data_IF_625988788309
#
_entry.id   IF_625988788309
#
_cell.length_a   1.000
_cell.length_b   1.000
_cell.length_c   1.000
_cell.angle_alpha   90.00
_cell.angle_beta   90.00
_cell.angle_gamma   90.00
#
_symmetry.space_group_name_H-M   'P 1'
#
loop_
_entity.id
_entity.type
_entity.pdbx_description
1 polymer ?
#
# COMPACT_ATOMS: atom_id res chain seq x y z
N UNK A 1 6.46 9.39 -7.72
CA UNK A 1 5.74 10.33 -7.88
C UNK A 1 4.51 10.10 -7.20
N UNK A 2 4.05 8.89 -7.84
CA UNK A 2 2.37 9.00 -7.65
C UNK A 2 1.96 8.10 -6.51
N UNK A 3 2.78 7.56 -6.07
CA UNK A 3 2.62 6.75 -4.35
C UNK A 3 2.85 8.19 -3.50
N UNK A 4 3.34 8.79 -3.61
CA UNK A 4 3.34 10.43 -2.54
C UNK A 4 2.67 10.94 -2.58
N UNK A 5 1.70 11.08 -3.53
CA UNK A 5 0.94 11.90 -4.33
C UNK A 5 -0.36 10.89 -3.48
N UNK A 6 -0.58 9.83 -3.39
CA UNK A 6 -1.66 9.04 -3.41
C UNK A 6 -1.37 9.01 -1.56
N UNK A 7 -0.75 8.93 -1.19
CA UNK A 7 -0.42 9.17 0.31
C UNK A 7 -0.75 10.63 0.89
N UNK A 8 -0.26 11.71 0.06
CA UNK A 8 -0.72 13.10 0.39
C UNK A 8 -2.08 13.58 0.49
N UNK A 9 -2.75 13.10 -0.84
CA UNK A 9 -4.56 12.59 -0.48
C UNK A 9 -4.99 12.35 0.78
N UNK A 10 -3.93 11.08 0.90
CA UNK A 10 -4.63 10.36 2.67
C UNK A 10 -4.61 11.16 3.74
N UNK A 11 -3.29 11.36 3.53
CA UNK A 11 -2.21 12.20 4.97
C UNK A 11 -3.29 13.85 5.13
N UNK A 12 -3.27 14.44 4.12
CA UNK A 12 -3.27 16.37 4.34
C UNK A 12 -4.57 16.55 3.29
N UNK A 13 -5.11 15.70 2.58
CA UNK A 13 -6.42 15.92 1.85
C UNK A 13 -5.84 16.93 0.60
N UNK A 14 -4.98 16.63 -0.08
CA UNK A 14 -4.14 17.64 -1.15
C UNK A 14 -4.88 17.20 -2.07
N UNK A 15 -4.98 17.74 -3.42
CA UNK A 15 -5.54 17.97 -4.77
C UNK A 15 -7.26 17.14 -4.79
N UNK A 16 -7.88 17.83 -3.18
CA UNK A 16 -9.28 17.01 -3.38
C UNK A 16 -9.65 16.09 -2.18
N UNK A 17 -8.18 15.35 -2.01
CA UNK A 17 -8.28 13.99 -0.92
C UNK A 17 -9.08 14.09 0.08
N UNK A 18 -8.95 12.86 0.28
CA UNK A 18 -10.21 12.57 1.34
C UNK A 18 -9.76 13.02 3.11
N UNK A 19 -8.02 13.34 3.31
CA UNK A 19 -7.48 13.14 4.36
C UNK A 19 -8.01 12.11 5.25
N UNK A 20 -6.95 12.37 6.66
CA UNK A 20 -7.20 11.17 7.38
C UNK A 20 -8.14 10.93 8.07
N UNK A 21 -9.19 11.85 8.35
CA UNK A 21 -10.39 11.11 8.48
C UNK A 21 -11.50 10.62 7.51
N UNK A 22 -11.24 11.05 6.34
CA UNK A 22 -11.94 10.92 5.04
C UNK A 22 -11.64 8.89 4.68
N UNK A 23 -10.16 9.00 5.13
CA UNK A 23 -9.80 7.68 4.67
C UNK A 23 -9.70 6.85 6.18
N UNK A 24 -9.55 7.33 7.06
CA UNK A 24 -10.43 6.11 8.31
C UNK A 24 -12.01 6.06 8.15
N UNK A 25 -12.54 6.53 7.50
CA UNK A 25 -14.03 6.29 7.09
C UNK A 25 -14.19 5.50 5.53
N UNK A 26 -13.05 5.45 5.39
CA UNK A 26 -13.18 4.33 4.39
C UNK A 26 -12.75 2.93 4.48
N UNK A 27 -11.44 3.18 5.44
CA UNK A 27 -11.52 1.77 6.31
C UNK A 27 -12.45 1.34 6.85
N UNK A 28 -13.64 1.85 7.48
CA UNK A 28 -15.18 1.65 8.23
C UNK A 28 -15.86 0.67 6.80
N UNK A 29 -15.84 1.23 5.59
CA UNK A 29 -16.86 0.96 4.62
C UNK A 29 -15.99 -0.02 4.05
N UNK A 30 -14.75 -0.27 4.36
CA UNK A 30 -14.20 -1.50 3.83
C UNK A 30 -14.50 -2.48 4.62
N UNK A 31 -14.68 -2.26 6.27
CA UNK A 31 -14.58 -3.11 7.16
C UNK A 31 -13.43 -4.00 7.84
N UNK A 32 -12.13 -3.22 7.64
CA UNK A 32 -11.25 -3.33 8.48
C UNK A 32 -11.26 -2.88 9.53
N UNK A 33 -10.57 -3.47 10.89
CA UNK A 33 -10.99 -3.12 12.23
C UNK A 33 -9.07 -3.36 12.50
N UNK A 34 -9.04 -2.19 13.74
CA UNK A 34 -9.50 -1.28 14.01
C UNK A 34 -9.25 -0.22 12.40
N UNK A 35 -9.86 0.87 12.22
CA UNK A 35 -10.15 1.84 11.23
C UNK A 35 -9.20 2.79 11.08
N UNK A 36 -8.74 2.94 12.24
CA UNK A 36 -8.07 4.38 12.45
C UNK A 36 -6.44 3.84 12.21
N UNK A 37 -6.32 2.50 12.88
CA UNK A 37 -4.61 1.96 12.78
C UNK A 37 -4.22 1.87 11.07
N UNK A 38 -5.08 0.95 10.41
CA UNK A 38 -4.84 0.62 9.28
C UNK A 38 -5.23 1.52 8.31
N UNK A 39 -5.92 2.98 8.38
CA UNK A 39 -5.93 4.31 7.97
C UNK A 39 -4.17 4.95 7.70
N UNK A 40 -3.85 5.06 9.03
CA UNK A 40 -2.46 5.30 9.22
C UNK A 40 -1.44 4.88 8.46
N UNK A 41 -1.34 3.19 8.82
CA UNK A 41 -0.71 2.46 8.14
C UNK A 41 -0.23 2.61 6.47
N UNK A 42 -1.66 2.77 5.75
CA UNK A 42 -2.00 2.53 4.64
C UNK A 42 -1.32 4.32 4.24
N UNK A 43 -1.90 4.80 5.09
CA UNK A 43 -1.81 6.50 4.20
C UNK A 43 -0.40 6.92 4.40
N UNK A 44 0.18 6.76 5.63
CA UNK A 44 2.13 7.34 5.83
C UNK A 44 2.51 5.88 5.30
N UNK A 45 2.05 4.71 4.77
CA UNK A 45 2.91 3.40 4.26
C UNK A 45 3.08 4.21 2.66
N UNK A 46 1.97 4.72 2.40
CA UNK A 46 1.89 5.19 0.50
C UNK A 46 2.48 6.85 0.67
N UNK A 47 2.34 7.87 1.60
CA UNK A 47 3.82 9.00 1.67
C UNK A 47 4.54 8.87 1.96
N UNK A 48 5.26 8.29 2.83
CA UNK A 48 6.84 7.57 3.46
C UNK A 48 6.99 6.78 2.23
N UNK A 49 6.84 5.41 1.86
CA UNK A 49 7.41 4.55 1.00
C UNK A 49 7.44 5.53 -0.54
N UNK A 50 6.40 6.27 -0.90
CA UNK A 50 6.42 7.17 -1.92
C UNK A 50 7.85 8.34 -1.70
N UNK A 51 8.45 9.04 -0.92
CA UNK A 51 9.03 9.86 -0.60
C UNK A 51 10.25 9.01 -0.72
N UNK A 52 10.70 7.86 0.05
CA UNK A 52 11.87 7.00 0.01
C UNK A 52 12.53 6.14 -1.24
N UNK A 53 10.70 6.30 -1.73
CA UNK A 53 11.29 5.56 -3.15
C UNK A 53 12.06 6.75 -3.94
N UNK A 54 11.58 8.02 -3.95
CA UNK A 54 11.67 9.16 -5.07
C UNK A 54 13.09 9.51 -4.69
N UNK A 55 13.63 9.42 -3.60
CA UNK A 55 15.18 9.49 -2.90
C UNK A 55 15.65 8.25 -3.25
N UNK A 56 15.20 7.20 -3.83
CA UNK A 56 16.40 6.08 -3.50
C UNK A 56 17.26 5.79 -2.35
N UNK A 57 16.38 5.79 -0.74
CA UNK A 57 16.71 5.86 0.29
C UNK A 57 15.33 4.45 1.04
N UNK A 58 16.51 3.63 2.23
CA UNK A 58 15.85 2.59 2.18
C UNK A 58 15.51 1.73 1.40
N UNK A 59 15.88 1.52 0.30
CA UNK A 59 14.68 1.10 -1.17
C UNK A 59 13.79 -0.09 -0.73
N UNK A 60 14.43 -0.73 -0.26
CA UNK A 60 14.11 -2.61 0.24
C UNK A 60 12.79 -2.17 1.19
N UNK A 61 12.73 -1.32 1.93
CA UNK A 61 11.84 -0.81 2.39
C UNK A 61 10.57 -0.22 2.29
N UNK A 62 11.35 0.64 1.25
CA UNK A 62 9.87 1.74 0.29
C UNK A 62 8.99 0.78 -0.65
N UNK A 63 10.05 -0.34 -1.02
CA UNK A 63 9.31 -1.05 -1.61
C UNK A 63 8.14 -2.44 -1.19
N UNK A 64 8.70 -2.75 0.02
CA UNK A 64 7.53 -3.01 0.54
C UNK A 64 6.63 -2.23 1.57
N UNK A 65 6.63 -0.99 1.72
CA UNK A 65 5.28 -0.51 2.16
C UNK A 65 4.58 -0.45 0.91
N UNK A 66 4.90 -0.09 -0.07
CA UNK A 66 4.25 0.04 -1.26
C UNK A 66 3.37 -1.18 -1.82
N UNK A 67 4.04 -2.35 -1.83
CA UNK A 67 3.89 -3.73 -2.01
C UNK A 67 2.87 -4.39 -1.31
N UNK A 68 2.91 -3.92 0.29
CA UNK A 68 1.61 -3.97 0.81
C UNK A 68 0.57 -3.36 0.63
N UNK A 69 0.69 -2.27 0.75
CA UNK A 69 -0.55 -1.25 -0.13
C UNK A 69 -1.48 -1.70 -0.95
N UNK A 70 -0.38 -2.21 -2.11
CA UNK A 70 -1.25 -2.23 -3.68
C UNK A 70 -2.03 -3.32 -3.64
N UNK A 71 -1.22 -4.30 -2.74
CA UNK A 71 -1.60 -5.82 -2.18
C UNK A 71 -2.98 -5.91 -1.62
N UNK A 72 -3.51 -4.91 -0.83
CA UNK A 72 -4.51 -4.66 0.28
C UNK A 72 -5.68 -4.35 -1.02
N UNK A 73 -5.03 -3.10 -1.08
CA UNK A 73 -6.03 -2.58 -2.42
C UNK A 73 -6.63 -3.45 -3.62
N UNK A 74 -5.53 -3.97 -4.23
CA UNK A 74 -6.31 -5.14 -4.88
C UNK A 74 -6.85 -6.21 -4.35
N UNK A 75 -6.84 -6.86 -3.02
CA UNK A 75 -7.76 -7.68 -2.16
C UNK A 75 -9.14 -7.00 -1.98
N UNK A 76 -9.19 -5.73 -1.62
CA UNK A 76 -10.80 -5.29 -0.88
C UNK A 76 -11.03 -4.95 -1.97
N UNK A 77 -10.67 -3.86 -2.77
CA UNK A 77 -11.63 -2.89 -3.89
C UNK A 77 -11.49 -2.88 -5.21
N UNK A 78 -10.14 -3.76 -5.60
CA UNK A 78 -10.11 -4.17 -7.50
C UNK A 78 -10.18 -5.40 -8.10
N UNK A 79 -10.01 -6.27 -6.79
CA UNK A 79 -9.90 -7.65 -7.42
C UNK A 79 -11.62 -8.23 -7.94
N UNK A 80 -12.57 -7.81 -7.08
CA UNK A 80 -14.11 -7.98 -7.74
C UNK A 80 -14.63 -7.13 -8.71
N UNK A 81 -13.19 -6.07 -8.80
CA UNK A 81 -14.17 -5.36 -10.74
C UNK A 81 -13.21 -5.55 -11.55
N UNK A 82 -12.57 -6.78 -11.53
CA UNK A 82 -11.20 -7.61 -12.90
C UNK A 82 -10.24 -7.04 -12.89
N UNK A 83 -9.90 -7.28 -14.03
CA UNK A 83 -8.40 -6.52 -14.57
C UNK A 83 -8.36 -5.38 -14.86
N UNK A 84 -9.36 -4.70 -15.85
CA UNK A 84 -9.17 -3.75 -16.69
C UNK A 84 -9.40 -2.19 -15.71
N UNK A 85 -8.35 -1.46 -15.63
CA UNK A 85 -8.61 0.19 -14.89
C UNK A 85 -9.84 0.59 -15.27
N UNK A 86 -10.24 0.74 -16.58
CA UNK A 86 -11.37 1.65 -17.31
C UNK A 86 -12.40 1.14 -16.72
N UNK A 87 -12.75 -0.43 -15.91
CA UNK A 87 -13.84 -0.40 -15.02
C UNK A 87 -13.24 0.00 -13.42
N UNK A 88 -12.39 0.04 -13.17
CA UNK A 88 -11.86 -0.08 -11.63
C UNK A 88 -11.07 -0.95 -11.22
N UNK A 89 -10.89 -1.67 -12.12
CA UNK A 89 -9.97 -3.05 -11.85
C UNK A 89 -8.61 -2.57 -11.61
N UNK A 90 -7.47 -4.20 -11.34
CA UNK A 90 -6.49 -4.23 -10.60
C UNK A 90 -5.11 -4.03 -11.43
N UNK A 91 -5.56 -3.79 -12.84
CA UNK A 91 -4.16 -3.64 -13.74
C UNK A 91 -3.31 -2.46 -13.42
N UNK A 92 -3.80 -1.23 -13.24
CA UNK A 92 -2.34 -0.27 -12.52
C UNK A 92 -1.78 -0.59 -11.11
N UNK A 93 -2.26 -1.20 -10.29
CA UNK A 93 -2.02 -2.17 -9.29
C UNK A 93 -0.98 -2.87 -9.68
N UNK A 94 -1.58 -3.78 -10.11
CA UNK A 94 -0.60 -4.77 -10.54
C UNK A 94 0.81 -4.34 -11.29
N UNK A 95 0.61 -3.29 -12.12
CA UNK A 95 1.58 -2.74 -12.84
C UNK A 95 2.91 -2.31 -11.81
N UNK A 96 2.18 -1.20 -10.71
CA UNK A 96 3.17 -0.55 -9.64
C UNK A 96 3.83 -1.94 -8.80
N UNK A 97 3.30 -3.01 -8.88
CA UNK A 97 3.79 -3.87 -8.45
C UNK A 97 5.24 -4.94 -8.88
N UNK A 98 4.63 -4.43 -10.29
CA UNK A 98 5.89 -5.40 -11.36
C UNK A 98 7.18 -4.60 -11.31
N UNK A 99 7.04 -3.39 -11.56
CA UNK A 99 7.77 -1.81 -11.21
C UNK A 99 8.35 -1.57 -9.76
N UNK A 100 8.18 -2.15 -8.93
CA UNK A 100 8.88 -2.22 -7.36
C UNK A 100 9.54 -3.35 -7.42
N UNK A 101 8.62 -4.47 -7.81
CA UNK A 101 9.80 -5.76 -7.57
C UNK A 101 10.96 -5.44 -8.22
N UNK A 102 11.14 -4.59 -9.42
CA UNK A 102 12.15 -4.53 -10.37
C UNK A 102 12.83 -4.03 -9.29
N UNK A 103 12.75 -2.83 -9.24
CA UNK A 103 13.46 -2.14 -8.48
C UNK A 103 14.17 -2.95 -6.68
N UNK A 104 13.49 -3.61 -6.05
CA UNK A 104 13.49 -4.82 -5.43
C UNK A 104 14.50 -5.70 -5.59
N UNK A 105 14.86 -6.47 -6.55
CA UNK A 105 15.26 -7.36 -7.26
C UNK A 105 16.77 -6.35 -7.90
N UNK A 106 16.96 -5.44 -8.88
CA UNK A 106 17.43 -4.55 -9.37
C UNK A 106 18.59 -3.78 -8.34
N UNK A 107 17.97 -3.06 -6.65
CA UNK A 107 18.59 -2.07 -5.95
C UNK A 107 18.25 -1.13 -6.31
N UNK A 108 18.86 0.27 -5.37
CA UNK A 108 18.85 1.88 -5.60
C UNK A 108 18.83 2.12 -6.80
N UNK A 109 19.96 1.43 -7.31
CA UNK A 109 20.90 2.85 -8.52
C UNK A 109 21.92 3.57 -8.10
N UNK A 110 22.58 3.88 -8.42
CA UNK A 110 23.91 4.49 -8.39
C UNK A 110 23.94 6.09 -7.58
N UNK A 111 22.51 6.96 -8.57
CA UNK A 111 21.91 8.37 -8.11
C UNK A 111 21.20 8.63 -6.86
N UNK A 112 20.72 7.08 -6.29
CA UNK A 112 20.58 7.00 -5.06
C UNK A 112 20.81 7.22 -3.55
N UNK A 113 20.00 7.81 -2.69
CA UNK A 113 20.52 8.46 -1.53
C UNK A 113 21.37 7.00 -0.96
N UNK A 114 20.66 6.01 -1.18
CA UNK A 114 21.82 5.11 -0.56
C UNK A 114 22.53 4.29 -0.71
N UNK A 115 23.19 4.61 -2.11
CA UNK A 115 24.54 4.83 -3.02
C UNK A 115 24.90 5.86 -2.28
N UNK A 116 24.97 6.91 -2.29
CA UNK A 116 25.06 8.24 -1.61
C UNK A 116 25.51 8.34 0.01
N UNK A 117 24.90 7.39 0.41
CA UNK A 117 25.78 7.55 1.84
C UNK A 117 25.62 6.22 2.67
N UNK A 118 25.91 5.22 1.32
CA UNK A 118 26.58 3.61 1.89
C UNK A 118 26.21 3.20 2.55
N UNK A 119 24.30 3.25 2.15
CA UNK A 119 23.38 2.23 3.11
C UNK A 119 23.92 0.70 2.40
N UNK A 120 24.10 -0.41 2.90
CA UNK A 120 24.07 -2.00 2.71
C UNK A 120 23.38 -2.22 4.27
N UNK A 121 21.75 -2.99 3.42
CA UNK A 121 21.11 -3.72 4.10
C UNK A 121 21.34 -5.05 3.89
N UNK A 122 21.58 -5.77 4.80
CA UNK A 122 21.89 -7.07 4.44
C UNK A 122 21.28 -8.42 3.69
N UNK A 123 21.94 -8.52 2.63
CA UNK A 123 21.26 -9.61 1.37
C UNK A 123 21.48 -10.72 1.64
N UNK A 124 20.56 -11.74 1.57
CA UNK A 124 19.42 -11.92 1.13
C UNK A 124 18.38 -11.60 2.22
N UNK A 125 18.76 -11.48 3.42
CA UNK A 125 18.01 -11.18 4.68
C UNK A 125 16.98 -10.40 4.59
N UNK A 126 16.97 -8.99 4.10
CA UNK A 126 16.34 -8.16 4.31
C UNK A 126 15.34 -7.90 3.33
N UNK A 127 15.38 -8.78 1.80
CA UNK A 127 14.38 -8.97 1.36
C UNK A 127 13.29 -9.90 1.69
N UNK A 128 13.99 -11.46 2.46
CA UNK A 128 13.32 -11.99 3.22
C UNK A 128 12.38 -11.82 3.88
N UNK A 129 13.11 -10.66 4.87
CA UNK A 129 11.89 -10.51 6.10
C UNK A 129 11.37 -9.43 5.96
N UNK A 130 11.35 -8.69 4.74
CA UNK A 130 10.52 -7.65 4.59
C UNK A 130 9.17 -8.27 3.35
N UNK A 131 9.95 -9.20 3.04
CA UNK A 131 8.68 -10.05 2.30
C UNK A 131 7.38 -10.70 2.97
N UNK A 132 8.16 -11.22 4.31
CA UNK A 132 7.33 -12.02 5.34
C UNK A 132 6.35 -10.94 5.92
N UNK A 133 7.37 -9.73 6.20
CA UNK A 133 6.16 -8.69 6.82
C UNK A 133 5.17 -8.06 6.11
N UNK A 134 5.29 -8.19 4.90
CA UNK A 134 4.78 -8.03 3.83
C UNK A 134 3.41 -8.51 3.75
N UNK A 135 3.61 -10.32 3.64
CA UNK A 135 2.77 -11.22 3.74
C UNK A 135 1.99 -11.28 5.12
N UNK A 136 2.43 -10.81 6.65
CA UNK A 136 1.92 -11.32 7.36
C UNK A 136 0.60 -9.78 7.61
N UNK A 137 1.28 -8.69 7.22
CA UNK A 137 0.48 -7.39 6.88
C UNK A 137 -0.38 -7.10 6.12
N UNK A 138 -0.35 -7.38 5.00
CA UNK A 138 -1.64 -8.62 4.34
C UNK A 138 -2.41 -9.10 4.96
N UNK A 139 -2.10 -9.92 5.19
CA UNK A 139 -3.34 -11.35 5.89
C UNK A 139 -3.57 -10.67 7.58
N UNK A 140 -3.18 -9.87 7.93
CA UNK A 140 -3.76 -9.02 9.38
C UNK A 140 -4.48 -8.06 8.97
N UNK A 141 -4.68 -7.61 7.79
CA UNK A 141 -5.12 -6.25 7.07
C UNK A 141 -6.51 -7.26 6.60
N UNK A 142 -6.70 -8.19 5.73
CA UNK A 142 -7.39 -8.91 5.89
C UNK A 142 -8.37 -9.93 6.66
N UNK A 143 -8.13 -10.59 7.71
CA UNK A 143 -8.23 -11.07 8.82
C UNK A 143 -8.69 -10.48 9.87
N UNK A 144 -8.79 -8.87 9.58
CA UNK A 144 -9.42 -7.67 10.56
C UNK A 144 -10.40 -7.62 9.64
N UNK A 145 -10.69 -7.92 8.73
CA UNK A 145 -12.05 -7.57 8.00
C UNK A 145 -13.18 -8.05 8.73
N UNK A 146 -14.73 -7.41 8.79
CA UNK A 146 -15.43 -8.29 9.40
C UNK A 146 -16.53 -8.80 8.30
N UNK A 147 -17.75 -9.95 8.53
CA UNK A 147 -18.17 -10.25 7.49
C UNK A 147 -19.15 -8.83 7.33
N UNK A 148 -20.07 -9.26 5.76
CA UNK A 148 -21.02 -8.19 5.21
C UNK A 148 -21.97 -8.97 6.48
N UNK A 149 -22.82 -7.41 6.91
CA UNK A 149 -24.13 -7.72 7.61
C UNK A 149 -24.95 -8.69 6.78
N UNK A 150 -25.83 -9.97 6.92
CA UNK A 150 -27.06 -10.32 6.05
C UNK A 150 -28.36 -9.15 6.00
N UNK A 151 -28.59 -9.46 4.48
CA UNK A 151 -29.87 -8.50 3.93
C UNK A 151 -30.74 -8.16 5.28
N UNK A 152 -31.15 -7.17 6.02
CA UNK A 152 -32.64 -7.02 6.77
C UNK A 152 -33.28 -7.97 5.96
N UNK A 153 -34.25 -9.14 6.30
CA UNK A 153 -35.20 -9.53 5.68
C UNK A 153 -36.22 -8.54 6.04
N UNK A 154 -36.75 -7.54 4.83
CA UNK A 154 -38.01 -6.82 5.63
C UNK A 154 -39.45 -7.77 5.31
N UNK A 155 -39.99 -7.97 6.72
CA UNK A 155 -41.24 -8.33 6.96
C UNK A 155 -42.11 -7.43 6.36
N UNK A 156 -42.39 -7.55 5.04
CA UNK A 156 -43.96 -7.18 4.93
C UNK A 156 -45.03 -7.73 5.68
#
# INVERSE_FOLDING_TARGET
GILFGHGAQKVFGWWGGPGLAGWTQAMTRMRIRPPGAWALISAFGELGGGILLILGLLTPLACAAIAGSMLVAIMLVHLPKGFWVTKGGYEFNLSILGAIAAVALVGPGDDSLDAALRIHLPEPATLIVLTIAVIAGVAAALGSRKPAEAPKTETA
#
